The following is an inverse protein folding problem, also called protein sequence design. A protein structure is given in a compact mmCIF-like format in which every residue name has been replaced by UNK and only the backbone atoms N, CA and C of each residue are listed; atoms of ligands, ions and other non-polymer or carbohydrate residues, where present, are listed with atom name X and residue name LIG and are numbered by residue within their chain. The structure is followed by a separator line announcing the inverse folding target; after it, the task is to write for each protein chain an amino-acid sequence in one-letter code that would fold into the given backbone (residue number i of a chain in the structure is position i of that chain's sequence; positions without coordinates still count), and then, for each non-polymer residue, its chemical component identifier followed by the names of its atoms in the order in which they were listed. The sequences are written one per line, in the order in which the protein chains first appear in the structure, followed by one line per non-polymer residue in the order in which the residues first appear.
data_IF_551031558921
#
_entry.id   IF_551031558921
#
_cell.length_a   1.000
_cell.length_b   1.000
_cell.length_c   1.000
_cell.angle_alpha   90.00
_cell.angle_beta   90.00
_cell.angle_gamma   90.00
#
_symmetry.space_group_name_H-M   'P 1'
#
loop_
_entity.id
_entity.type
_entity.pdbx_description
1 polymer ?
#
# COMPACT_ATOMS: atom_id res chain seq x y z
N UNK A 1 -2.99 5.02 -41.54
CA UNK A 1 -2.47 6.11 -39.84
C UNK A 1 -2.51 5.25 -38.82
N UNK A 2 -1.09 5.06 -38.38
CA UNK A 2 -1.31 4.03 -37.39
C UNK A 2 -1.91 5.16 -36.18
N UNK A 3 -2.38 3.72 -35.40
CA UNK A 3 -2.69 4.42 -34.22
C UNK A 3 -1.54 4.64 -33.46
N UNK A 4 -1.09 5.72 -32.09
CA UNK A 4 0.21 5.99 -31.49
C UNK A 4 -0.23 4.35 -30.52
N UNK A 5 1.37 3.81 -30.35
CA UNK A 5 1.29 2.93 -29.45
C UNK A 5 1.80 3.65 -28.03
N UNK A 6 1.12 3.17 -27.21
CA UNK A 6 1.06 3.51 -26.20
C UNK A 6 2.67 4.16 -25.47
N UNK A 7 2.23 5.56 -24.92
CA UNK A 7 3.90 6.42 -24.88
C UNK A 7 4.24 5.85 -23.61
N UNK A 8 5.28 5.50 -23.29
CA UNK A 8 5.44 5.30 -21.97
C UNK A 8 5.23 6.80 -21.18
N UNK A 9 4.75 6.58 -19.63
CA UNK A 9 4.46 7.71 -19.01
C UNK A 9 5.63 8.52 -18.71
N UNK A 10 5.69 9.53 -18.89
CA UNK A 10 7.13 10.60 -18.58
C UNK A 10 7.75 10.48 -17.00
N UNK A 11 6.63 10.02 -16.34
CA UNK A 11 6.84 10.07 -14.82
C UNK A 11 6.99 8.57 -14.44
N UNK A 12 8.00 8.03 -13.70
CA UNK A 12 8.56 6.86 -13.09
C UNK A 12 7.53 6.96 -12.29
N UNK A 13 6.84 5.65 -11.77
CA UNK A 13 6.36 4.84 -10.19
C UNK A 13 7.04 5.15 -8.77
N UNK A 14 6.02 5.70 -8.12
CA UNK A 14 6.91 5.69 -6.71
C UNK A 14 6.79 4.38 -5.99
N UNK A 15 7.45 3.92 -5.12
CA UNK A 15 7.76 2.50 -4.95
C UNK A 15 6.54 2.55 -3.76
N UNK A 16 6.79 4.08 -3.02
CA UNK A 16 5.63 4.02 -1.73
C UNK A 16 4.21 4.83 -2.20
N UNK A 17 4.27 4.94 -3.92
CA UNK A 17 2.27 5.14 -3.91
C UNK A 17 1.74 4.16 -3.82
N UNK A 18 0.09 4.23 -3.21
CA UNK A 18 -0.26 3.29 -3.14
C UNK A 18 -0.87 2.33 -4.70
N UNK A 19 -0.75 0.95 -4.33
CA UNK A 19 -1.02 -0.05 -5.82
C UNK A 19 -0.27 0.15 -6.64
N UNK A 20 1.11 0.11 -5.72
CA UNK A 20 2.43 0.28 -7.31
C UNK A 20 2.56 -0.69 -8.08
N UNK A 21 2.33 -1.87 -6.77
CA UNK A 21 2.76 -3.23 -8.31
C UNK A 21 1.50 -3.48 -9.14
N UNK A 22 -0.09 -2.77 -8.82
CA UNK A 22 -0.82 -3.34 -9.90
C UNK A 22 -0.33 -2.10 -10.92
N UNK A 23 -0.23 -0.63 -10.61
CA UNK A 23 -0.28 -0.07 -11.90
C UNK A 23 1.69 0.04 -12.13
N UNK A 24 2.56 -0.79 -11.70
CA UNK A 24 3.68 -1.36 -12.47
C UNK A 24 3.17 -2.05 -13.77
N UNK A 25 2.27 -3.27 -13.01
CA UNK A 25 2.06 -4.40 -14.09
C UNK A 25 1.11 -4.17 -15.18
N UNK A 26 -0.14 -2.72 -14.93
CA UNK A 26 -0.58 -2.21 -16.09
C UNK A 26 0.26 -1.64 -16.95
N UNK A 27 1.54 -0.77 -16.58
CA UNK A 27 2.39 -0.43 -17.22
C UNK A 27 3.37 -1.05 -18.01
N UNK A 28 3.47 -2.41 -17.56
CA UNK A 28 4.05 -3.35 -18.68
C UNK A 28 3.34 -3.56 -19.40
N UNK A 29 1.98 -4.18 -19.14
CA UNK A 29 1.30 -5.23 -20.24
C UNK A 29 1.14 -4.14 -21.23
N UNK A 30 0.47 -2.72 -21.07
CA UNK A 30 0.40 -1.89 -22.38
C UNK A 30 1.86 -1.97 -22.96
N UNK A 31 3.02 -1.75 -22.41
CA UNK A 31 3.97 -1.94 -22.78
C UNK A 31 4.56 -3.10 -23.97
N UNK A 32 4.68 -4.71 -23.44
CA UNK A 32 4.59 -5.80 -24.33
C UNK A 32 3.47 -5.92 -25.34
N UNK A 33 2.49 -5.31 -25.50
CA UNK A 33 1.28 -5.72 -25.73
C UNK A 33 1.61 -5.45 -27.11
N UNK A 34 1.08 -6.45 -27.95
CA UNK A 34 1.32 -5.65 -29.89
C UNK A 34 -0.14 -5.28 -30.29
N UNK A 35 -1.04 -4.58 -29.55
CA UNK A 35 -1.97 -3.62 -29.85
C UNK A 35 -2.33 -2.17 -29.48
N UNK A 36 -2.15 -1.51 -30.30
CA UNK A 36 -2.34 -0.20 -30.18
C UNK A 36 -3.43 0.66 -28.92
N UNK A 37 -3.49 1.02 -28.36
CA UNK A 37 -4.18 1.41 -27.17
C UNK A 37 -4.56 2.78 -26.93
N UNK A 38 -6.37 3.19 -26.66
CA UNK A 38 -6.57 4.78 -26.65
C UNK A 38 -7.46 4.50 -25.78
N UNK A 39 -6.74 5.60 -24.85
CA UNK A 39 -7.83 5.67 -23.53
C UNK A 39 -9.05 6.38 -24.10
N UNK A 40 -10.54 6.16 -23.47
CA UNK A 40 -11.61 6.79 -23.34
C UNK A 40 -12.22 6.82 -22.08
N UNK A 41 -12.26 8.19 -21.31
CA UNK A 41 -13.01 8.33 -19.91
C UNK A 41 -14.07 8.13 -20.47
N UNK A 42 -15.25 7.55 -19.46
CA UNK A 42 -16.92 7.19 -19.73
C UNK A 42 -17.48 7.44 -18.15
N UNK A 43 -18.23 8.12 -18.54
CA UNK A 43 -18.87 8.67 -17.26
C UNK A 43 -19.72 7.61 -16.73
N UNK A 44 -19.54 7.26 -15.08
CA UNK A 44 -19.92 6.11 -14.48
C UNK A 44 -21.80 5.98 -14.73
N UNK A 45 -22.18 5.13 -13.91
CA UNK A 45 -23.66 5.20 -14.45
C UNK A 45 -24.81 5.70 -15.34
N UNK A 46 -24.15 5.67 -16.17
CA UNK A 46 -24.95 6.16 -17.54
C UNK A 46 -26.53 6.14 -17.06
N UNK A 47 -26.73 4.17 -17.18
CA UNK A 47 -28.03 3.94 -16.92
C UNK A 47 -29.32 4.34 -16.08
N UNK A 48 -28.44 5.48 -14.77
CA UNK A 48 -29.06 6.23 -14.00
C UNK A 48 -29.78 7.03 -14.56
N UNK A 49 -29.49 7.63 -15.36
CA UNK A 49 -30.00 9.12 -16.46
C UNK A 49 -30.12 8.80 -17.35
N UNK A 50 -29.81 7.78 -18.02
CA UNK A 50 -29.81 7.35 -19.92
C UNK A 50 -30.90 6.31 -19.67
N UNK A 51 -31.92 5.80 -20.60
CA UNK A 51 -32.30 4.74 -21.13
C UNK A 51 -31.21 4.18 -21.87
N UNK A 52 -31.25 2.58 -22.34
CA UNK A 52 -30.09 1.98 -22.93
C UNK A 52 -29.81 2.35 -24.26
N UNK A 53 -31.07 3.02 -24.85
CA UNK A 53 -31.23 3.57 -26.35
C UNK A 53 -30.51 4.35 -26.75
N UNK A 54 -30.91 5.41 -25.46
CA UNK A 54 -29.28 6.58 -25.05
C UNK A 54 -28.50 6.75 -25.01
N UNK A 55 -28.34 5.50 -24.36
CA UNK A 55 -26.67 5.19 -24.09
C UNK A 55 -25.92 5.14 -25.07
N UNK A 56 -24.23 5.17 -25.56
CA UNK A 56 -23.57 5.00 -26.45
C UNK A 56 -22.95 3.54 -26.25
N UNK A 57 -22.29 3.68 -27.22
CA UNK A 57 -21.89 2.34 -27.50
C UNK A 57 -20.76 1.49 -26.27
N UNK A 58 -20.40 2.86 -25.67
CA UNK A 58 -19.05 2.93 -24.32
C UNK A 58 -19.83 2.83 -22.97
N UNK A 59 -21.11 3.54 -22.88
CA UNK A 59 -21.46 4.00 -21.77
C UNK A 59 -22.13 2.44 -21.58
N UNK A 60 -23.04 1.72 -22.75
CA UNK A 60 -23.48 0.32 -22.20
C UNK A 60 -22.60 -0.56 -21.77
N UNK A 61 -21.47 -0.75 -22.31
CA UNK A 61 -20.20 -1.71 -21.90
C UNK A 61 -19.58 -1.63 -20.69
N UNK A 62 -19.67 -0.43 -20.31
CA UNK A 62 -18.88 0.28 -18.93
C UNK A 62 -20.27 -0.71 -17.95
N UNK A 63 -21.52 -0.17 -18.31
CA UNK A 63 -22.80 -0.72 -17.18
C UNK A 63 -22.54 -2.11 -17.06
N UNK A 64 -22.07 -2.83 -18.63
CA UNK A 64 -22.35 -4.46 -18.49
C UNK A 64 -20.78 -5.08 -17.42
N UNK A 65 -19.68 -4.50 -17.57
CA UNK A 65 -18.84 -4.85 -17.01
C UNK A 65 -18.61 -4.20 -15.32
N UNK A 66 -19.74 -3.16 -15.09
CA UNK A 66 -20.07 -2.62 -13.92
C UNK A 66 -20.97 -4.08 -13.28
N UNK A 67 -21.93 -4.63 -13.49
CA UNK A 67 -22.60 -5.38 -13.16
C UNK A 67 -22.09 -6.13 -13.33
N UNK A 68 -21.23 -6.77 -14.05
CA UNK A 68 -20.22 -8.26 -13.69
C UNK A 68 -19.64 -8.43 -12.79
N UNK A 69 -18.88 -7.14 -12.43
CA UNK A 69 -17.91 -6.74 -11.07
C UNK A 69 -19.02 -7.40 -9.87
N UNK A 70 -20.13 -6.63 -9.76
CA UNK A 70 -20.74 -6.36 -8.59
C UNK A 70 -21.16 -7.95 -8.36
N UNK A 71 -22.22 -8.36 -9.62
CA UNK A 71 -22.26 -9.96 -9.40
C UNK A 71 -20.75 -10.84 -8.95
N UNK A 72 -19.55 -10.54 -9.33
CA UNK A 72 -18.57 -10.82 -8.69
C UNK A 72 -18.28 -11.25 -7.24
N UNK A 73 -18.94 -9.82 -6.92
CA UNK A 73 -18.46 -9.52 -5.75
C UNK A 73 -19.67 -9.81 -4.88
N UNK A 74 -20.36 -9.97 -4.76
CA UNK A 74 -21.75 -10.88 -4.28
C UNK A 74 -21.50 -12.11 -3.61
N UNK A 75 -20.62 -12.80 -5.27
CA UNK A 75 -20.43 -14.37 -5.15
C UNK A 75 -19.88 -14.53 -3.82
N UNK A 76 -18.79 -13.05 -3.78
CA UNK A 76 -17.33 -13.74 -3.00
C UNK A 76 -18.19 -13.39 -1.51
N UNK A 77 -18.92 -12.40 -1.42
CA UNK A 77 -19.33 -11.82 -0.30
C UNK A 77 -20.38 -13.22 0.39
N UNK A 78 -21.34 -13.97 -0.77
CA UNK A 78 -22.18 -15.35 -0.02
C UNK A 78 -21.03 -16.40 0.16
N UNK A 79 -20.09 -16.45 -0.59
CA UNK A 79 -18.85 -17.58 0.05
C UNK A 79 -17.54 -17.42 0.96
N UNK A 80 -18.19 -16.21 1.95
CA UNK A 80 -17.11 -15.60 2.79
C UNK A 80 -15.41 -15.45 2.54
N UNK A 81 -15.53 -15.80 1.30
CA UNK A 81 -14.22 -15.22 0.60
C UNK A 81 -13.92 -13.54 0.36
N UNK A 82 -14.60 -12.89 1.58
CA UNK A 82 -14.34 -11.03 1.16
C UNK A 82 -12.90 -10.60 1.29
N UNK A 83 -11.86 -11.77 1.70
CA UNK A 83 -10.62 -11.02 1.65
C UNK A 83 -9.81 -11.40 0.59
N UNK A 84 -9.45 -10.77 -0.49
CA UNK A 84 -8.78 -11.42 -1.68
C UNK A 84 -7.48 -11.44 -1.46
N UNK A 85 -6.56 -12.10 -0.82
CA UNK A 85 -4.93 -12.13 -1.15
C UNK A 85 -4.46 -11.16 -2.08
N UNK A 86 -3.74 -10.18 -2.14
CA UNK A 86 -2.68 -9.34 -3.32
C UNK A 86 -2.39 -10.40 -3.89
N UNK A 87 -2.66 -10.39 -5.46
CA UNK A 87 -1.83 -11.76 -5.99
C UNK A 87 -0.52 -10.81 -6.52
N UNK A 88 0.50 -12.34 -6.67
CA UNK A 88 1.17 -11.90 -8.01
C UNK A 88 1.01 -11.63 -8.94
N UNK A 89 1.60 -10.19 -9.50
CA UNK A 89 1.13 -10.09 -10.86
C UNK A 89 2.24 -10.38 -11.99
N UNK A 90 2.09 -10.43 -13.29
CA UNK A 90 3.04 -11.17 -14.18
C UNK A 90 4.40 -10.39 -14.66
N UNK A 91 4.36 -9.20 -14.40
CA UNK A 91 5.54 -8.30 -14.10
C UNK A 91 6.27 -8.06 -13.02
N UNK A 92 5.95 -8.83 -11.89
CA UNK A 92 7.34 -8.93 -10.58
C UNK A 92 8.21 -9.30 -10.90
N UNK A 93 9.05 -9.07 -10.67
CA UNK A 93 10.47 -10.08 -10.43
C UNK A 93 10.73 -10.55 -9.12
N UNK A 94 9.91 -9.93 -7.91
CA UNK A 94 10.20 -10.33 -6.93
C UNK A 94 8.74 -9.45 -6.32
N UNK A 95 8.50 -10.08 -5.23
CA UNK A 95 7.57 -9.31 -4.26
C UNK A 95 7.37 -9.25 -2.64
N UNK A 96 7.13 -8.52 -1.94
CA UNK A 96 7.78 -8.57 -0.87
C UNK A 96 6.67 -8.87 0.16
N UNK A 97 6.74 -9.33 1.59
CA UNK A 97 5.81 -10.26 1.85
C UNK A 97 5.81 -10.02 3.33
N UNK A 98 4.85 -8.81 4.13
CA UNK A 98 5.08 -9.03 5.44
C UNK A 98 4.18 -9.79 6.16
N UNK A 99 3.94 -10.48 7.40
CA UNK A 99 3.35 -11.31 8.04
C UNK A 99 2.29 -12.22 6.76
N UNK A 100 2.87 -12.76 6.26
CA UNK A 100 2.71 -13.99 5.00
C UNK A 100 1.47 -13.18 3.93
N UNK A 101 1.22 -11.97 4.22
CA UNK A 101 0.80 -11.11 3.23
C UNK A 101 1.31 -9.97 1.99
N UNK A 102 1.06 -10.32 0.91
CA UNK A 102 1.68 -9.33 -0.23
C UNK A 102 1.81 -7.77 -0.08
N UNK A 103 2.38 -7.17 0.14
CA UNK A 103 1.98 -5.87 0.13
C UNK A 103 2.15 -5.60 -1.33
N UNK A 104 1.54 -4.36 -1.51
CA UNK A 104 0.92 -3.49 -2.63
C UNK A 104 1.75 -2.47 -3.03
N UNK A 105 2.93 -1.51 -2.05
CA UNK A 105 3.98 -1.16 -2.04
C UNK A 105 4.85 -1.06 -0.98
N UNK A 106 5.94 -0.37 -0.94
CA UNK A 106 7.26 -0.57 -0.40
C UNK A 106 6.62 0.50 0.76
N UNK A 107 6.19 0.30 1.39
CA UNK A 107 5.79 1.16 3.03
C UNK A 107 7.10 0.67 3.85
N UNK A 108 8.18 1.90 3.71
CA UNK A 108 9.28 1.93 4.23
C UNK A 108 9.21 1.61 6.31
N UNK A 109 8.40 2.40 6.52
CA UNK A 109 8.01 2.18 7.67
C UNK A 109 7.70 0.79 8.24
N UNK A 110 6.52 0.49 7.56
CA UNK A 110 5.87 -1.10 8.02
C UNK A 110 7.52 -2.30 7.95
N UNK A 111 8.42 -2.00 6.66
CA UNK A 111 9.04 -2.73 6.48
C UNK A 111 10.31 -2.89 8.10
N UNK A 112 10.45 -1.60 8.09
CA UNK A 112 11.61 -1.46 9.21
C UNK A 112 10.84 -2.07 10.71
N UNK A 113 9.47 -1.79 10.74
CA UNK A 113 8.56 -2.12 11.79
C UNK A 113 9.18 -4.00 11.71
N UNK A 114 8.54 -4.28 10.70
CA UNK A 114 8.35 -5.99 10.72
C UNK A 114 9.74 -6.41 10.75
N UNK A 115 10.69 -6.02 10.11
CA UNK A 115 12.38 -6.24 10.65
C UNK A 115 12.92 -6.34 12.01
N UNK A 116 12.98 -4.70 12.68
CA UNK A 116 13.45 -4.28 13.45
C UNK A 116 12.83 -4.14 15.08
N UNK A 117 11.36 -4.58 14.81
CA UNK A 117 10.60 -4.31 15.88
C UNK A 117 10.67 -5.82 16.39
N UNK A 118 10.50 -6.65 16.22
CA UNK A 118 11.14 -8.17 16.72
C UNK A 118 12.62 -8.35 17.47
N UNK A 119 13.35 -7.79 17.04
CA UNK A 119 15.03 -7.98 17.80
C UNK A 119 14.65 -6.68 19.02
N UNK A 120 14.14 -5.42 18.70
CA UNK A 120 14.55 -4.74 19.65
C UNK A 120 13.13 -5.13 20.94
N UNK A 121 11.98 -5.79 20.51
CA UNK A 121 11.38 -6.31 21.62
C UNK A 121 12.28 -7.47 22.38
N UNK A 122 12.70 -8.19 21.75
CA UNK A 122 13.41 -9.65 22.51
C UNK A 122 14.44 -8.75 23.30
N UNK A 123 15.12 -8.02 22.88
CA UNK A 123 16.39 -6.89 23.42
C UNK A 123 15.55 -6.49 24.84
N UNK A 124 14.71 -5.64 24.82
CA UNK A 124 13.95 -4.99 25.70
C UNK A 124 13.47 -5.66 27.07
N UNK A 125 12.56 -7.14 26.42
CA UNK A 125 12.30 -8.02 27.50
C UNK A 125 13.42 -8.77 28.26
N UNK A 126 14.93 -8.84 27.45
CA UNK A 126 15.74 -9.33 27.96
C UNK A 126 16.88 -8.51 29.25
N UNK A 127 16.64 -7.78 28.69
CA UNK A 127 17.41 -6.22 30.11
C UNK A 127 16.11 -6.31 31.23
N UNK A 128 15.08 -7.00 31.10
CA UNK A 128 13.84 -7.02 32.17
C UNK A 128 13.25 -5.70 32.12
N UNK A 129 13.56 -4.98 31.37
CA UNK A 129 13.05 -3.51 31.55
C UNK A 129 11.23 -3.46 30.57
N UNK A 130 11.45 -4.50 29.42
CA UNK A 130 9.80 -4.19 28.64
C UNK A 130 9.31 -5.43 28.88
N UNK A 131 8.30 -6.33 29.13
CA UNK A 131 7.92 -7.76 29.20
C UNK A 131 7.13 -7.09 27.49
N UNK A 132 7.09 -8.02 26.76
CA UNK A 132 6.08 -8.36 25.27
C UNK A 132 4.60 -7.42 25.69
N UNK A 133 4.00 -7.63 26.71
CA UNK A 133 2.82 -7.87 26.93
C UNK A 133 2.73 -6.26 27.31
N UNK A 134 3.39 -5.65 27.76
CA UNK A 134 3.81 -4.01 27.74
C UNK A 134 3.59 -3.46 26.39
N UNK A 135 4.56 -3.96 25.66
CA UNK A 135 4.31 -3.43 24.12
C UNK A 135 2.79 -3.15 24.05
N UNK A 136 1.78 -3.86 24.18
CA UNK A 136 0.45 -4.01 23.64
C UNK A 136 -0.42 -2.60 24.71
N UNK A 137 0.28 -2.22 25.43
CA UNK A 137 -0.62 -1.13 26.34
C UNK A 137 -0.05 0.16 26.03
N UNK A 138 1.22 0.05 25.19
CA UNK A 138 1.63 1.78 24.66
C UNK A 138 0.87 1.97 23.30
N UNK A 139 0.67 3.37 23.17
CA UNK A 139 -0.32 3.84 22.05
C UNK A 139 1.10 4.02 21.37
N UNK A 140 1.46 3.35 20.38
CA UNK A 140 2.52 3.97 19.64
C UNK A 140 2.31 5.06 18.53
N UNK A 141 0.99 4.88 18.31
CA UNK A 141 0.54 5.99 17.20
C UNK A 141 0.71 7.38 17.87
N UNK A 142 0.48 7.65 18.94
CA UNK A 142 0.50 8.58 19.91
C UNK A 142 1.63 8.79 20.01
N UNK A 143 2.86 8.03 20.50
CA UNK A 143 4.55 8.14 20.84
C UNK A 143 4.20 8.58 19.73
N UNK A 144 4.44 8.12 18.71
CA UNK A 144 5.15 8.54 17.24
C UNK A 144 4.75 10.56 17.04
N UNK A 145 3.53 10.51 16.96
CA UNK A 145 3.12 11.95 16.85
C UNK A 145 3.49 12.86 17.69
N UNK A 146 3.77 12.59 19.01
CA UNK A 146 4.31 13.47 20.14
C UNK A 146 5.81 13.18 19.85
N UNK A 147 6.49 12.12 19.13
CA UNK A 147 8.13 12.57 18.86
C UNK A 147 8.21 13.14 17.52
N UNK A 148 7.54 13.07 16.33
CA UNK A 148 7.47 13.76 15.47
C UNK A 148 7.31 15.28 15.55
N UNK A 149 6.60 15.76 16.85
CA UNK A 149 6.26 17.01 16.91
C UNK A 149 7.50 17.92 17.51
N UNK A 150 8.43 16.81 17.69
CA UNK A 150 9.59 17.59 18.62
C UNK A 150 10.81 17.58 17.88
N UNK A 151 11.76 18.51 17.94
CA UNK A 151 12.84 18.63 17.00
C UNK A 151 13.80 17.82 17.26
N UNK A 152 14.76 17.47 16.05
CA UNK A 152 15.38 16.31 15.96
C UNK A 152 16.08 16.12 17.17
N UNK A 153 16.92 17.66 17.74
CA UNK A 153 17.39 17.28 19.03
C UNK A 153 16.97 16.74 20.21
N UNK A 154 16.34 16.73 20.27
CA UNK A 154 15.19 16.70 21.63
C UNK A 154 14.42 15.23 21.35
N UNK A 155 14.26 14.91 20.19
CA UNK A 155 13.96 13.08 20.13
C UNK A 155 14.91 12.13 20.32
N UNK A 156 16.48 13.17 19.60
CA UNK A 156 17.78 12.68 20.31
C UNK A 156 18.17 12.42 21.92
N UNK A 157 17.42 13.17 22.38
CA UNK A 157 17.86 13.48 23.74
C UNK A 157 17.36 12.31 24.71
N UNK A 158 15.56 12.62 24.14
CA UNK A 158 14.18 11.98 24.77
C UNK A 158 14.81 10.45 24.74
N UNK A 159 14.97 9.98 23.78
CA UNK A 159 15.20 8.57 23.49
C UNK A 159 16.60 8.08 23.85
N UNK A 160 17.76 8.53 23.96
CA UNK A 160 18.94 8.71 24.86
C UNK A 160 18.62 8.74 26.26
N UNK A 161 18.17 9.06 26.79
CA UNK A 161 17.77 9.43 28.04
C UNK A 161 17.08 7.91 28.59
N UNK A 162 15.46 7.90 27.93
CA UNK A 162 14.69 6.93 27.89
C UNK A 162 15.69 5.53 28.35
N UNK A 163 16.38 5.31 26.61
CA UNK A 163 16.89 4.02 26.78
C UNK A 163 18.82 3.76 27.96
N UNK A 164 18.68 4.89 28.57
CA UNK A 164 20.18 4.59 29.67
C UNK A 164 20.98 4.79 29.05
N UNK A 165 21.43 5.51 27.80
CA UNK A 165 22.13 5.95 26.69
C UNK A 165 22.94 7.32 27.12
N UNK A 166 22.17 8.32 27.59
CA UNK A 166 22.86 9.31 28.17
C UNK A 166 23.97 9.41 28.87
N UNK A 167 24.86 9.35 28.53
CA UNK A 167 25.88 9.90 29.35
C UNK A 167 25.68 11.40 30.10
N UNK A 168 25.48 11.33 31.18
CA UNK A 168 25.38 11.83 32.16
C UNK A 168 26.98 12.24 32.72
N UNK A 169 27.96 12.92 31.46
CA UNK A 169 29.43 12.79 31.96
C UNK A 169 29.52 14.06 33.02
N UNK A 170 30.37 13.13 34.34
CA UNK A 170 30.62 14.26 35.41
C UNK A 170 31.46 15.47 35.05
N UNK A 171 31.32 16.64 34.70
CA UNK A 171 31.83 17.14 34.96
C UNK A 171 33.24 17.32 36.25
N UNK A 172 34.26 16.38 36.41
CA UNK A 172 35.10 16.23 37.32
C UNK A 172 36.29 16.51 36.61
#
# INVERSE_FOLDING_TARGET
MGLPRFARPSRPLSPTAPHFDLLSSIREALQVSNISWAEQHVGGHADRTKTWRQMSWWERRNSEVDDIAQGYADELIATDDTIATNPKFFSEPCAIYIDNEKVSCLALESVDEAVVLPELMEYWAAKGRLAPEHFRLVDWLIVHRAMKSLKPAEQRFITKHTVGMCDVGKFR
#
